data_IF_827946925453
#
_entry.id   IF_827946925453
#
_cell.length_a   1.000
_cell.length_b   1.000
_cell.length_c   1.000
_cell.angle_alpha   90.00
_cell.angle_beta   90.00
_cell.angle_gamma   90.00
#
_symmetry.space_group_name_H-M   'P 1'
#
loop_
_entity.id
_entity.type
_entity.pdbx_description
1 polymer ?
#
# COMPACT_ATOMS: atom_id res chain seq x y z
N UNK A 1 22.88 44.76 35.18
CA UNK A 1 22.68 45.60 34.27
C UNK A 1 22.15 44.51 33.35
N UNK A 2 20.93 43.72 33.61
CA UNK A 2 19.82 42.43 33.38
C UNK A 2 19.37 42.76 31.79
N UNK A 3 19.58 41.93 30.74
CA UNK A 3 19.26 41.76 29.21
C UNK A 3 17.65 41.12 29.30
N UNK A 4 16.97 42.01 29.34
CA UNK A 4 16.00 41.14 29.36
C UNK A 4 15.87 40.55 27.73
N UNK A 5 14.62 39.13 27.60
CA UNK A 5 14.79 38.59 26.66
C UNK A 5 13.62 39.23 25.63
N UNK A 6 14.38 39.34 23.98
CA UNK A 6 12.96 40.06 23.63
C UNK A 6 11.64 38.62 22.82
N UNK A 7 11.06 39.80 22.79
CA UNK A 7 9.19 39.10 22.45
C UNK A 7 9.38 37.66 21.69
N UNK A 8 10.27 38.14 21.07
CA UNK A 8 10.10 37.04 19.47
C UNK A 8 10.60 35.14 19.64
N UNK A 9 11.69 35.18 21.12
CA UNK A 9 11.73 34.38 21.60
C UNK A 9 11.39 33.34 22.84
N UNK A 10 10.19 34.27 23.24
CA UNK A 10 9.01 34.02 23.99
C UNK A 10 7.83 32.97 23.32
N UNK A 11 7.87 33.35 21.83
CA UNK A 11 6.70 33.08 21.09
C UNK A 11 7.23 31.52 20.76
N UNK A 12 8.30 31.50 20.86
CA UNK A 12 8.61 30.00 20.32
C UNK A 12 8.46 29.15 21.28
N UNK A 13 9.06 29.82 22.28
CA UNK A 13 9.26 28.27 23.30
C UNK A 13 7.81 27.91 23.85
N UNK A 14 6.46 29.17 23.67
CA UNK A 14 5.26 28.62 24.26
C UNK A 14 4.46 27.74 22.80
N UNK A 15 5.35 27.94 21.42
CA UNK A 15 4.90 26.95 20.38
C UNK A 15 5.32 25.44 20.72
N UNK A 16 6.52 25.20 21.12
CA UNK A 16 7.50 24.14 21.44
C UNK A 16 6.60 23.46 22.45
N UNK A 17 6.32 23.81 23.30
CA UNK A 17 5.48 23.37 24.99
C UNK A 17 3.66 23.03 24.53
N UNK A 18 3.47 23.40 23.46
CA UNK A 18 2.27 23.30 22.80
C UNK A 18 2.19 21.37 22.41
N UNK A 19 3.11 21.32 21.27
CA UNK A 19 3.15 20.51 20.80
C UNK A 19 3.30 19.04 21.13
N UNK A 20 4.18 19.30 22.29
CA UNK A 20 4.81 18.12 23.12
C UNK A 20 3.27 17.76 24.33
N UNK A 21 2.74 18.39 24.65
CA UNK A 21 1.74 18.24 25.31
C UNK A 21 0.65 17.41 24.51
N UNK A 22 0.52 17.94 23.24
CA UNK A 22 -0.78 17.21 22.37
C UNK A 22 -0.25 16.01 22.18
N UNK A 23 1.41 15.28 21.83
CA UNK A 23 1.29 14.26 21.62
C UNK A 23 1.56 13.33 22.71
N UNK A 24 1.77 13.95 23.71
CA UNK A 24 1.27 13.04 25.02
C UNK A 24 0.20 12.55 25.81
N UNK A 25 -0.81 13.11 25.26
CA UNK A 25 -2.66 12.86 25.41
C UNK A 25 -3.09 11.71 24.18
N UNK A 26 -2.22 11.73 23.14
CA UNK A 26 -3.04 10.86 21.79
C UNK A 26 -2.04 9.30 22.48
N UNK A 27 -0.99 9.71 22.95
CA UNK A 27 -0.62 8.39 23.90
C UNK A 27 -1.35 7.83 24.79
N UNK A 28 -1.86 8.64 26.09
CA UNK A 28 -2.52 8.56 26.92
C UNK A 28 -3.43 7.47 26.47
N UNK A 29 -4.46 8.30 25.74
CA UNK A 29 -5.59 7.58 25.11
C UNK A 29 -5.74 6.12 24.77
N UNK A 30 -4.66 5.43 23.99
CA UNK A 30 -5.08 4.43 23.45
C UNK A 30 -4.19 2.71 24.32
N UNK A 31 -4.52 3.21 26.04
CA UNK A 31 -3.87 2.39 27.37
C UNK A 31 -5.30 2.29 27.83
N UNK A 32 -6.04 2.54 28.02
CA UNK A 32 -7.34 2.51 28.95
C UNK A 32 -8.78 2.55 27.95
N UNK A 33 -9.20 1.14 27.56
CA UNK A 33 -10.24 0.72 27.81
C UNK A 33 -10.14 -0.72 27.65
N UNK A 34 -10.64 -1.77 28.71
CA UNK A 34 -11.04 -3.21 28.91
C UNK A 34 -11.37 -3.41 30.15
N UNK A 35 -12.44 -2.48 30.08
CA UNK A 35 -12.95 -3.12 31.15
C UNK A 35 -13.99 -4.79 30.99
N UNK A 36 -13.15 -5.82 32.14
CA UNK A 36 -13.46 -6.81 32.19
C UNK A 36 -15.03 -7.12 32.36
N UNK A 37 -15.49 -7.98 31.21
CA UNK A 37 -16.80 -8.66 31.11
C UNK A 37 -16.51 -10.36 30.63
N UNK A 38 -15.88 -11.90 31.64
CA UNK A 38 -15.90 -12.53 31.87
C UNK A 38 -17.16 -13.18 31.17
N UNK A 39 -16.84 -14.49 30.75
CA UNK A 39 -17.69 -15.70 30.50
C UNK A 39 -16.67 -16.92 31.12
N UNK A 40 -17.14 -17.69 31.94
CA UNK A 40 -17.01 -18.83 31.95
C UNK A 40 -15.87 -19.86 31.75
N UNK A 41 -14.91 -20.30 32.68
CA UNK A 41 -13.93 -20.93 31.91
C UNK A 41 -14.35 -22.45 31.22
N UNK A 42 -13.70 -22.56 30.55
CA UNK A 42 -13.35 -24.44 30.46
C UNK A 42 -11.92 -24.26 30.65
N UNK A 43 -11.44 -25.83 31.14
CA UNK A 43 -9.65 -25.90 31.62
C UNK A 43 -8.75 -25.74 30.80
N UNK A 44 -7.85 -25.69 31.27
CA UNK A 44 -6.59 -25.60 30.35
C UNK A 44 -6.12 -26.26 29.90
N UNK A 45 -5.71 -27.07 28.56
CA UNK A 45 -5.30 -27.24 27.99
C UNK A 45 -3.61 -27.17 28.02
N UNK A 46 -2.41 -27.96 28.75
CA UNK A 46 -1.42 -27.73 28.86
C UNK A 46 -0.94 -27.23 27.14
N UNK A 47 -0.62 -26.60 26.97
CA UNK A 47 0.73 -25.86 25.65
C UNK A 47 1.69 -25.87 26.30
N UNK A 48 2.69 -27.01 25.84
CA UNK A 48 3.82 -26.97 26.14
C UNK A 48 4.72 -25.56 25.44
N UNK A 49 5.14 -24.38 26.37
CA UNK A 49 6.43 -23.31 26.21
C UNK A 49 7.30 -24.02 25.47
N UNK A 50 7.37 -24.04 24.07
CA UNK A 50 8.82 -23.95 23.61
C UNK A 50 8.98 -22.11 23.74
N UNK A 51 9.93 -22.08 24.10
CA UNK A 51 10.67 -21.09 24.11
C UNK A 51 11.04 -20.48 22.78
N UNK A 52 11.15 -19.26 22.18
CA UNK A 52 12.28 -18.65 21.15
C UNK A 52 10.98 -17.96 19.94
N UNK A 53 11.08 -16.69 20.10
CA UNK A 53 11.13 -15.78 19.31
C UNK A 53 9.28 -15.14 19.39
N UNK A 54 9.66 -14.24 20.49
CA UNK A 54 8.35 -12.52 19.93
C UNK A 54 7.81 -13.01 18.95
N UNK A 55 6.37 -13.57 18.46
CA UNK A 55 5.76 -13.34 17.35
C UNK A 55 5.25 -12.57 17.01
N UNK A 56 5.53 -11.49 16.91
CA UNK A 56 5.46 -10.19 15.75
C UNK A 56 4.32 -9.59 15.04
N UNK A 57 2.77 -9.64 15.60
CA UNK A 57 1.87 -9.65 15.36
C UNK A 57 1.82 -8.48 14.22
N UNK A 58 1.45 -9.17 12.73
CA UNK A 58 1.52 -7.89 11.84
C UNK A 58 0.03 -8.11 11.72
N UNK A 59 -0.12 -6.60 11.03
CA UNK A 59 -2.23 -6.29 10.77
C UNK A 59 -1.58 -5.86 9.46
N UNK A 60 -2.58 -6.46 8.05
CA UNK A 60 -2.87 -6.01 6.96
C UNK A 60 -4.11 -5.06 7.62
N UNK A 61 -4.50 -3.53 6.68
CA UNK A 61 -5.11 -3.08 6.35
C UNK A 61 -5.12 -2.34 4.98
N UNK A 62 -6.44 -2.89 4.64
CA UNK A 62 -7.21 -3.05 2.95
C UNK A 62 -7.97 -1.51 3.26
N UNK A 63 -7.87 -0.68 2.40
CA UNK A 63 -9.42 0.03 2.23
C UNK A 63 -9.63 0.24 0.20
N UNK A 64 -10.57 -0.62 -0.30
CA UNK A 64 -10.71 -0.23 -1.00
C UNK A 64 -12.33 -0.10 -1.59
N UNK A 65 -12.34 0.35 -2.98
CA UNK A 65 -14.03 1.03 -2.57
C UNK A 65 -15.08 0.11 -3.81
N UNK A 66 -15.34 -1.14 -3.44
CA UNK A 66 -15.41 -1.94 -4.52
C UNK A 66 -16.85 -3.01 -4.56
N UNK A 67 -17.49 -3.71 -4.88
CA UNK A 67 -18.66 -4.18 -4.61
C UNK A 67 -18.20 -5.69 -4.18
N UNK A 68 -16.64 -6.00 -4.63
CA UNK A 68 -16.05 -7.47 -4.23
C UNK A 68 -14.63 -6.56 -3.19
N UNK A 69 -14.88 -5.72 -2.62
CA UNK A 69 -13.81 -5.05 -1.37
C UNK A 69 -13.15 -6.51 -0.61
N UNK A 70 -14.41 -7.39 -0.05
CA UNK A 70 -13.89 -8.24 0.87
C UNK A 70 -12.88 -9.30 0.06
N UNK A 71 -13.42 -9.88 -0.65
CA UNK A 71 -12.46 -10.72 -1.59
C UNK A 71 -11.22 -10.09 -2.15
N UNK A 72 -11.27 -9.18 -2.34
CA UNK A 72 -9.65 -8.26 -2.66
C UNK A 72 -9.17 -8.05 -1.50
N UNK A 73 -9.62 -7.48 -0.87
CA UNK A 73 -8.79 -7.81 0.64
C UNK A 73 -7.81 -8.65 1.07
N UNK A 74 -9.29 -9.80 0.90
CA UNK A 74 -8.29 -11.49 1.05
C UNK A 74 -7.37 -11.65 0.25
N UNK A 75 -7.33 -11.47 -0.29
CA UNK A 75 -6.34 -11.42 -1.79
C UNK A 75 -5.01 -10.57 -1.64
N UNK A 76 -5.38 -9.44 -1.64
CA UNK A 76 -3.85 -9.06 -0.67
C UNK A 76 -3.43 -8.87 0.58
N UNK A 77 -4.26 -9.90 1.28
CA UNK A 77 -3.98 -9.85 2.67
C UNK A 77 -3.42 -11.13 2.68
N UNK A 78 -3.43 -12.35 1.98
CA UNK A 78 -3.30 -13.52 1.40
C UNK A 78 -1.73 -13.37 0.73
N UNK A 79 -1.68 -12.83 -0.15
CA UNK A 79 -0.36 -11.99 -1.06
C UNK A 79 0.81 -11.63 -0.08
N UNK A 80 -0.01 -10.40 0.94
CA UNK A 80 1.12 -9.90 1.64
C UNK A 80 1.83 -10.73 2.88
N UNK A 81 0.82 -11.95 3.19
CA UNK A 81 1.36 -12.77 4.10
C UNK A 81 2.11 -13.79 3.61
N UNK A 82 2.68 -14.13 2.02
CA UNK A 82 2.94 -14.99 1.85
C UNK A 82 4.83 -14.14 1.32
N UNK A 83 4.77 -12.90 1.31
CA UNK A 83 6.24 -12.40 0.96
C UNK A 83 6.93 -11.89 1.88
N UNK A 84 8.37 -12.07 1.60
CA UNK A 84 9.39 -12.33 2.86
C UNK A 84 9.35 -10.40 3.47
N UNK A 85 9.30 -10.89 4.82
CA UNK A 85 9.38 -9.02 5.22
C UNK A 85 10.35 -8.03 5.08
N UNK A 86 10.09 -7.05 4.44
CA UNK A 86 11.27 -5.87 4.59
C UNK A 86 11.60 -5.26 6.13
N UNK A 87 12.66 -4.82 5.74
CA UNK A 87 13.66 -4.14 6.92
C UNK A 87 12.59 -2.80 6.07
N UNK A 88 12.54 -1.33 7.50
CA UNK A 88 12.04 -0.43 7.18
C UNK A 88 13.01 0.52 6.14
N UNK A 89 14.45 0.21 6.58
CA UNK A 89 14.98 0.74 5.38
C UNK A 89 15.38 0.52 4.45
N UNK A 90 14.87 -0.83 3.48
CA UNK A 90 14.62 -1.70 2.44
C UNK A 90 13.24 -0.73 1.72
N UNK A 91 12.26 -0.56 2.67
CA UNK A 91 10.59 -0.34 2.45
C UNK A 91 11.26 1.74 1.86
N UNK A 92 11.87 1.70 2.61
CA UNK A 92 12.47 3.24 2.10
C UNK A 92 13.02 3.33 0.75
N UNK A 93 13.92 2.96 1.20
CA UNK A 93 15.17 2.55 -0.78
C UNK A 93 14.11 2.17 -1.58
N UNK A 94 12.91 1.47 -1.47
CA UNK A 94 12.04 1.09 -2.25
C UNK A 94 11.06 1.65 -2.99
N UNK A 95 10.63 2.53 -1.58
CA UNK A 95 9.55 3.32 -1.73
C UNK A 95 10.12 4.70 -2.45
N UNK A 96 11.50 4.79 -2.86
CA UNK A 96 11.95 6.53 -3.36
C UNK A 96 11.85 6.11 -4.95
N UNK A 97 12.05 4.94 -5.08
CA UNK A 97 12.07 4.35 -6.49
C UNK A 97 10.69 3.67 -6.85
N UNK A 98 9.86 3.80 -5.94
CA UNK A 98 8.72 3.55 -6.39
C UNK A 98 7.34 4.36 -7.54
N UNK A 99 8.39 5.42 -7.03
CA UNK A 99 7.03 6.69 -8.00
C UNK A 99 8.19 6.75 -9.91
N UNK A 100 9.35 6.51 -9.82
CA UNK A 100 10.02 6.50 -10.91
C UNK A 100 9.58 5.16 -11.99
N UNK A 101 9.62 4.01 -10.86
CA UNK A 101 9.27 2.49 -11.63
C UNK A 101 7.60 2.64 -12.19
N UNK A 102 6.93 3.54 -11.54
CA UNK A 102 5.42 3.54 -11.63
C UNK A 102 4.84 5.08 -12.89
N UNK A 103 6.08 5.58 -13.26
CA UNK A 103 5.63 6.28 -14.29
C UNK A 103 6.31 5.91 -15.60
N UNK A 104 6.62 4.54 -15.78
CA UNK A 104 7.44 3.88 -16.57
C UNK A 104 5.44 2.97 -17.20
N UNK A 105 4.54 3.10 -16.41
CA UNK A 105 3.31 2.36 -16.86
C UNK A 105 2.42 3.76 -17.24
N UNK A 106 2.71 3.97 -18.67
CA UNK A 106 1.95 4.45 -19.79
C UNK A 106 0.10 4.80 -19.61
N UNK A 107 -0.43 6.34 -18.94
CA UNK A 107 -1.24 6.13 -19.19
C UNK A 107 -2.28 5.61 -20.11
N UNK A 108 -3.71 5.25 -19.75
CA UNK A 108 -5.07 4.94 -20.24
C UNK A 108 -4.87 5.68 -21.47
N UNK A 109 -5.17 5.16 -22.56
CA UNK A 109 -5.48 5.96 -23.72
C UNK A 109 -6.57 6.80 -23.65
N UNK A 110 -6.71 8.17 -24.14
CA UNK A 110 -7.27 9.12 -23.35
C UNK A 110 -8.81 8.42 -24.83
N UNK A 111 -10.42 8.31 -24.25
CA UNK A 111 -11.03 8.51 -25.20
C UNK A 111 -12.02 9.83 -25.24
N UNK A 112 -12.42 9.95 -26.21
CA UNK A 112 -13.49 11.39 -25.81
C UNK A 112 -14.66 11.77 -25.02
N UNK A 113 -14.55 12.34 -24.14
CA UNK A 113 -15.39 12.61 -22.71
C UNK A 113 -17.06 12.75 -23.28
N UNK A 114 -17.87 12.09 -22.93
CA UNK A 114 -19.34 12.00 -22.70
C UNK A 114 -19.90 12.90 -22.42
N UNK A 115 -20.71 13.75 -23.02
CA UNK A 115 -21.43 14.92 -22.39
C UNK A 115 -22.47 14.67 -22.78
N UNK A 116 -23.66 14.05 -21.67
CA UNK A 116 -24.98 13.77 -21.53
C UNK A 116 -25.99 14.74 -22.19
N UNK A 117 -25.24 16.17 -21.92
CA UNK A 117 -26.04 17.98 -22.26
C UNK A 117 -25.08 18.82 -22.67
N UNK A 118 -25.14 19.51 -23.60
CA UNK A 118 -24.12 20.43 -23.89
C UNK A 118 -23.75 21.82 -22.53
N UNK A 119 -22.84 21.48 -22.68
CA UNK A 119 -22.79 22.54 -21.12
C UNK A 119 -22.93 21.52 -19.74
N UNK A 120 -23.06 20.64 -19.42
CA UNK A 120 -23.16 19.79 -18.31
C UNK A 120 -21.96 19.10 -18.34
N UNK A 121 -22.01 18.47 -16.80
CA UNK A 121 -20.62 18.08 -16.40
C UNK A 121 -20.50 16.35 -17.98
N UNK A 122 -19.34 16.01 -17.61
CA UNK A 122 -18.59 15.38 -18.86
C UNK A 122 -17.83 14.27 -18.15
N UNK A 123 -18.45 13.20 -19.01
CA UNK A 123 -17.58 12.04 -18.27
C UNK A 123 -16.18 11.66 -18.78
N UNK A 124 -15.39 11.59 -17.92
CA UNK A 124 -14.16 11.55 -18.62
C UNK A 124 -13.94 9.40 -19.27
N UNK A 125 -13.64 9.42 -20.37
CA UNK A 125 -13.41 7.97 -20.70
C UNK A 125 -12.43 7.74 -21.07
N UNK A 126 -12.02 6.38 -20.34
CA UNK A 126 -10.44 5.30 -20.61
C UNK A 126 -10.75 4.50 -21.87
N UNK A 127 -9.90 4.32 -22.56
CA UNK A 127 -9.61 3.06 -23.02
C UNK A 127 -9.47 2.13 -22.41
N UNK A 128 -10.12 0.64 -22.86
CA UNK A 128 -9.81 -0.60 -22.09
C UNK A 128 -8.44 -0.60 -22.07
N UNK A 129 -8.82 -1.56 -20.83
CA UNK A 129 -7.21 -2.80 -19.75
C UNK A 129 -7.64 -3.73 -20.78
N UNK A 130 -6.44 -3.90 -22.08
CA UNK A 130 -6.64 -5.20 -23.09
C UNK A 130 -4.83 -5.64 -23.44
N UNK A 131 -5.38 -6.62 -24.02
CA UNK A 131 -3.45 -7.21 -24.45
C UNK A 131 -2.66 -5.75 -25.16
N UNK A 132 -3.31 -5.37 -25.51
CA UNK A 132 -2.24 -3.92 -26.78
C UNK A 132 -1.97 -3.04 -25.65
N UNK A 133 -2.42 -2.23 -24.46
CA UNK A 133 -2.05 -2.00 -23.56
C UNK A 133 -0.77 -2.54 -22.65
N UNK A 134 -1.20 -4.04 -22.14
CA UNK A 134 -0.34 -4.52 -21.03
C UNK A 134 0.77 -4.56 -22.28
N UNK A 135 0.85 -4.89 -23.62
CA UNK A 135 2.29 -5.28 -24.54
C UNK A 135 3.03 -4.01 -24.12
N UNK A 136 2.64 -2.58 -24.17
CA UNK A 136 2.64 -1.32 -24.58
C UNK A 136 3.26 -1.08 -22.79
N UNK A 137 2.71 -1.37 -21.99
CA UNK A 137 3.39 -0.93 -20.39
C UNK A 137 4.46 -1.93 -20.45
N UNK A 138 4.48 -3.27 -20.77
CA UNK A 138 5.57 -4.49 -20.66
C UNK A 138 6.67 -3.54 -21.64
N UNK A 139 6.89 -3.23 -22.73
CA UNK A 139 7.83 -2.94 -23.50
C UNK A 139 8.53 -1.76 -22.80
N UNK A 140 7.47 -0.56 -22.31
CA UNK A 140 7.68 0.54 -21.64
C UNK A 140 8.41 0.22 -20.58
N UNK A 141 8.32 -0.79 -19.60
CA UNK A 141 9.12 -1.36 -18.04
C UNK A 141 10.74 -1.91 -18.75
N UNK A 142 10.44 -3.08 -19.56
CA UNK A 142 11.14 -3.76 -20.00
C UNK A 142 12.61 -2.18 -20.84
N UNK A 143 12.19 -1.64 -21.05
CA UNK A 143 13.19 -0.68 -21.78
C UNK A 143 13.89 0.29 -21.25
N UNK A 144 13.65 0.47 -19.58
CA UNK A 144 13.87 1.08 -18.87
C UNK A 144 15.07 -0.20 -18.09
N UNK A 145 14.83 -1.01 -18.31
CA UNK A 145 15.75 -2.21 -17.83
C UNK A 145 14.80 -3.20 -16.57
N UNK A 146 13.89 -3.10 -16.64
CA UNK A 146 13.01 -3.73 -15.92
C UNK A 146 12.77 -5.36 -16.46
N UNK A 147 13.81 -6.31 -17.05
CA UNK A 147 13.86 -7.34 -17.64
C UNK A 147 12.53 -8.65 -17.43
N UNK A 148 12.76 -8.78 -16.25
CA UNK A 148 11.79 -9.48 -14.80
C UNK A 148 10.58 -9.01 -14.39
N UNK A 149 10.12 -8.05 -14.66
CA UNK A 149 9.01 -7.41 -14.91
C UNK A 149 7.88 -8.55 -14.97
N UNK A 150 6.89 -8.91 -14.23
CA UNK A 150 6.01 -9.39 -14.60
C UNK A 150 4.48 -8.38 -15.03
N UNK A 151 4.01 -8.04 -15.69
CA UNK A 151 3.23 -7.20 -16.58
C UNK A 151 2.15 -8.13 -17.64
N UNK A 152 0.71 -8.29 -17.31
CA UNK A 152 -0.16 -9.13 -17.57
C UNK A 152 -2.21 -8.48 -17.28
N UNK A 153 -2.25 -9.13 -17.62
CA UNK A 153 -4.20 -9.45 -17.51
C UNK A 153 -4.27 -9.55 -16.06
N UNK A 154 -4.72 -9.37 -14.94
CA UNK A 154 -5.11 -9.83 -13.15
C UNK A 154 -5.52 -10.99 -13.58
N UNK A 155 -5.09 -12.34 -13.18
CA UNK A 155 -5.85 -13.68 -12.79
C UNK A 155 -6.59 -13.50 -11.51
N UNK A 156 -7.47 -15.01 -11.41
CA UNK A 156 -8.33 -14.94 -10.13
C UNK A 156 -7.86 -14.46 -8.84
N UNK A 157 -6.38 -15.41 -8.52
CA UNK A 157 -5.52 -15.58 -7.93
C UNK A 157 -4.56 -14.18 -7.24
N UNK A 158 -4.52 -12.97 -8.29
CA UNK A 158 -3.83 -11.91 -8.04
C UNK A 158 -3.99 -11.15 -7.04
N UNK A 159 -3.48 -9.99 -6.18
CA UNK A 159 -3.67 -9.12 -5.52
C UNK A 159 -4.22 -7.62 -5.91
N UNK A 160 -4.92 -8.07 -6.57
CA UNK A 160 -5.77 -6.69 -8.25
C UNK A 160 -7.56 -7.32 -8.20
N UNK A 161 -7.51 -6.03 -8.48
CA UNK A 161 -8.96 -6.53 -9.17
C UNK A 161 -9.48 -7.17 -10.69
N UNK A 162 -10.51 -8.22 -10.57
CA UNK A 162 -10.75 -8.67 -11.85
C UNK A 162 -10.44 -7.56 -13.21
N UNK A 163 -10.60 -7.93 -14.13
CA UNK A 163 -10.14 -6.95 -15.44
C UNK A 163 -9.24 -5.59 -15.46
N UNK A 164 -8.68 -6.17 -14.61
CA UNK A 164 -7.13 -5.09 -14.43
C UNK A 164 -5.73 -5.44 -15.37
N UNK A 165 -5.09 -4.77 -15.01
CA UNK A 165 -3.35 -4.99 -15.54
C UNK A 165 -2.88 -4.87 -14.23
N UNK A 166 -2.28 -6.43 -13.78
CA UNK A 166 -1.14 -6.54 -12.71
C UNK A 166 -0.35 -6.34 -12.99
N UNK A 167 0.72 -5.54 -12.34
CA UNK A 167 2.19 -5.70 -12.50
C UNK A 167 2.92 -5.92 -11.09
N UNK A 168 4.20 -6.24 -11.01
CA UNK A 168 5.07 -6.77 -10.17
C UNK A 168 6.65 -6.56 -10.85
N UNK A 169 7.07 -5.50 -10.37
CA UNK A 169 8.25 -4.84 -10.87
C UNK A 169 9.61 -5.00 -9.42
N UNK A 170 10.60 -5.90 -9.89
CA UNK A 170 11.87 -6.23 -8.89
C UNK A 170 12.43 -4.38 -8.73
N UNK A 171 12.84 -4.33 -7.57
CA UNK A 171 13.18 -3.00 -7.20
C UNK A 171 14.48 -3.42 -5.94
N UNK A 172 15.98 -3.45 -6.33
CA UNK A 172 16.81 -4.22 -5.24
C UNK A 172 16.31 -5.30 -4.57
N UNK A 173 15.87 -5.36 -3.30
CA UNK A 173 15.44 -6.52 -2.35
C UNK A 173 13.90 -6.16 -2.22
N UNK A 174 13.31 -6.23 -3.22
CA UNK A 174 11.78 -6.23 -2.92
C UNK A 174 10.86 -6.06 -4.26
N UNK A 175 10.06 -5.46 -4.48
CA UNK A 175 8.77 -5.18 -5.29
C UNK A 175 8.11 -4.01 -5.21
N UNK A 176 7.80 -3.29 -6.34
CA UNK A 176 6.99 -2.48 -6.58
C UNK A 176 5.58 -3.28 -7.08
N UNK A 177 4.88 -3.72 -6.29
CA UNK A 177 3.16 -3.98 -7.06
C UNK A 177 1.64 -3.44 -7.57
N UNK A 178 1.43 -3.52 -8.29
CA UNK A 178 -0.03 -2.75 -8.33
C UNK A 178 -0.56 -2.87 -9.40
N UNK A 179 -1.67 -2.33 -9.55
CA UNK A 179 -2.55 -3.12 -10.96
C UNK A 179 -3.30 -1.10 -11.54
N UNK A 180 -3.72 -1.34 -12.69
CA UNK A 180 -4.24 -0.46 -13.63
C UNK A 180 -5.04 -0.94 -14.26
N UNK A 181 -6.77 0.10 -13.91
CA UNK A 181 -7.98 0.03 -14.39
C UNK A 181 -8.65 1.29 -15.46
N UNK A 182 -9.86 0.89 -15.82
CA UNK A 182 -10.54 2.17 -16.12
C UNK A 182 -10.72 3.27 -15.42
N UNK A 183 -11.12 3.18 -13.91
CA UNK A 183 -11.03 3.56 -12.75
C UNK A 183 -9.81 4.62 -12.27
N UNK A 184 -8.96 3.96 -12.27
CA UNK A 184 -7.52 4.51 -11.45
C UNK A 184 -6.74 3.22 -11.47
N UNK A 185 -5.71 3.69 -10.54
CA UNK A 185 -4.59 2.21 -10.13
C UNK A 185 -4.33 2.54 -8.73
N UNK A 186 -3.42 1.48 -8.44
CA UNK A 186 -2.93 1.42 -7.39
C UNK A 186 -1.65 0.71 -6.78
N UNK A 187 -0.61 1.15 -6.13
CA UNK A 187 0.65 0.53 -6.52
C UNK A 187 1.17 0.56 -4.75
N UNK A 188 1.84 -0.42 -4.22
CA UNK A 188 2.36 -1.15 -3.06
C UNK A 188 3.68 -1.22 -2.79
N UNK A 189 5.14 -1.15 -1.64
CA UNK A 189 6.29 -1.88 -1.80
C UNK A 189 5.59 -2.86 -1.19
N UNK A 190 6.51 -4.24 -1.44
CA UNK A 190 6.33 -5.37 -1.17
C UNK A 190 7.45 -5.90 -1.37
N UNK A 191 7.81 -7.20 -0.09
CA UNK A 191 9.11 -7.97 -0.49
C UNK A 191 8.78 -9.29 -1.40
N UNK A 192 9.74 -9.81 -1.59
CA UNK A 192 9.91 -11.03 -2.87
C UNK A 192 8.33 -11.69 -2.22
N UNK A 193 8.47 -13.30 -3.57
CA UNK A 193 7.74 -13.75 -2.97
C UNK A 193 8.42 -15.36 -3.28
N UNK A 194 7.85 -16.24 -2.11
CA UNK A 194 8.95 -17.52 -1.82
C UNK A 194 9.60 -18.23 -2.93
N UNK A 195 8.88 -18.27 -3.89
CA UNK A 195 9.62 -18.86 -5.06
C UNK A 195 10.72 -17.54 -6.08
N UNK A 196 10.49 -16.47 -5.14
CA UNK A 196 11.47 -15.05 -5.87
C UNK A 196 10.60 -14.68 -6.78
N UNK A 197 10.75 -13.31 -7.18
CA UNK A 197 10.24 -12.35 -7.88
C UNK A 197 8.76 -11.64 -6.99
N UNK A 198 8.51 -10.52 -7.78
CA UNK A 198 7.36 -10.03 -7.34
C UNK A 198 6.20 -10.40 -7.58
N UNK A 199 5.92 -11.33 -9.22
CA UNK A 199 4.86 -11.82 -8.83
C UNK A 199 4.97 -13.33 -9.74
N UNK A 200 3.65 -14.43 -10.15
CA UNK A 200 3.75 -15.32 -10.67
C UNK A 200 3.67 -15.04 -12.06
N UNK A 201 4.79 -15.60 -13.12
CA UNK A 201 4.29 -15.64 -14.22
C UNK A 201 3.33 -16.05 -15.23
#
# INVERSE_FOLDING_TARGET
>A
MEKTPSPARRRLLISLAAVIVVVGAVLALNLASSDDVSPTAAPPSTAVLHGGGSAVASVYACAVSSTDADKICERQAKDHARRTQLTPQQRAEIADKSVEVRSLIPPLPSREPTCPTPGGPCRMNTGPVDAEYVAKAWSAVFRAGYEDAVIRLARADDPAPAETMVYGISVGPGCVIGYVSTSGGSSNVAGVLPEGGCLTP
#
